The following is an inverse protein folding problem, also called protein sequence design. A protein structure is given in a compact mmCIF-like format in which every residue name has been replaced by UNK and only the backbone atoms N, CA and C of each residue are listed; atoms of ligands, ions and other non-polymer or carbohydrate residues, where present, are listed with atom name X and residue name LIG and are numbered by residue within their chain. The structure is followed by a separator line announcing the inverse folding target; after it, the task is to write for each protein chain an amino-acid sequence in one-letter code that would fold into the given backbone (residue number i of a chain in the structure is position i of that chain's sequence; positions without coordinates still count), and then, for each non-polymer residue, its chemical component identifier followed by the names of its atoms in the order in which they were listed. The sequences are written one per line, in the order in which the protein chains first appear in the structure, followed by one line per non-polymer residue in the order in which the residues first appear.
data_IF_408833178936
#
_entry.id   IF_408833178936
#
_cell.length_a   1.000
_cell.length_b   1.000
_cell.length_c   1.000
_cell.angle_alpha   90.00
_cell.angle_beta   90.00
_cell.angle_gamma   90.00
#
_symmetry.space_group_name_H-M   'P 1'
#
loop_
_entity.id
_entity.type
_entity.pdbx_description
1 polymer ?
#
# COMPACT_ATOMS: atom_id res chain seq x y z
N UNK A 1 -4.62 1.98 -2.41
CA UNK A 1 -4.21 2.62 -1.31
C UNK A 1 -3.98 1.28 0.23
N UNK A 2 -3.02 3.02 0.73
CA UNK A 2 -1.88 2.57 1.84
C UNK A 2 -3.23 2.50 2.89
N UNK A 3 -3.00 1.38 4.03
CA UNK A 3 -3.42 1.73 5.24
C UNK A 3 -3.34 2.29 6.38
N UNK A 4 -3.85 3.26 6.53
CA UNK A 4 -2.94 4.16 7.81
C UNK A 4 -3.09 3.49 9.06
N UNK A 5 -3.79 2.74 9.47
CA UNK A 5 -3.90 2.53 11.33
C UNK A 5 -4.73 1.30 11.34
N UNK A 6 -4.76 1.06 12.53
CA UNK A 6 -5.33 -0.68 12.49
C UNK A 6 -7.07 -0.28 12.27
N UNK A 7 -8.03 0.95 12.71
CA UNK A 7 -9.03 1.23 12.96
C UNK A 7 -8.97 1.62 11.91
N UNK A 8 -8.17 2.09 10.51
CA UNK A 8 -8.56 2.57 9.18
C UNK A 8 -8.69 0.59 8.15
N UNK A 9 -8.09 -0.12 8.65
CA UNK A 9 -7.86 -1.46 8.56
C UNK A 9 -9.34 -1.93 8.98
N UNK A 10 -9.76 -1.93 10.23
CA UNK A 10 -10.80 -2.39 10.62
C UNK A 10 -12.46 -1.75 9.56
N UNK A 11 -11.95 -0.46 9.18
CA UNK A 11 -12.90 0.23 8.42
C UNK A 11 -13.01 -0.29 6.80
N UNK A 12 -12.37 -0.71 6.55
CA UNK A 12 -11.78 -1.31 5.26
C UNK A 12 -12.53 -2.25 4.77
N UNK A 13 -12.17 -2.97 5.90
CA UNK A 13 -12.60 -4.91 5.82
C UNK A 13 -14.58 -4.74 6.21
N UNK A 14 -14.42 -3.89 6.71
CA UNK A 14 -16.08 -4.22 7.41
C UNK A 14 -16.95 -3.17 6.94
N UNK A 15 -16.99 -1.93 6.23
CA UNK A 15 -17.49 -0.68 6.17
C UNK A 15 -17.36 -0.45 4.18
N UNK A 16 -16.42 -1.52 3.74
CA UNK A 16 -16.45 -0.70 2.19
C UNK A 16 -16.30 -2.06 1.78
N UNK A 17 -18.11 -2.04 0.62
CA UNK A 17 -17.58 -2.89 -0.36
C UNK A 17 -16.85 -3.65 -1.28
N UNK A 18 -17.14 -4.41 -1.20
CA UNK A 18 -15.56 -5.32 -2.30
C UNK A 18 -14.26 -4.68 -2.11
N UNK A 19 -14.04 -4.69 -0.67
CA UNK A 19 -12.53 -4.36 0.32
C UNK A 19 -12.75 -5.72 1.09
N UNK A 20 -11.78 -6.40 1.09
CA UNK A 20 -11.57 -7.73 1.44
C UNK A 20 -10.10 -7.52 2.37
N UNK A 21 -9.45 -7.68 3.84
CA UNK A 21 -8.11 -7.81 4.57
C UNK A 21 -8.19 -9.06 4.51
N UNK A 22 -7.41 -9.79 4.96
CA UNK A 22 -6.91 -10.94 5.34
C UNK A 22 -6.92 -11.13 6.76
N UNK A 23 -7.34 -11.94 7.68
CA UNK A 23 -7.55 -11.89 8.95
C UNK A 23 -5.98 -11.69 9.45
N UNK A 24 -4.59 -12.32 8.70
CA UNK A 24 -3.14 -12.44 9.29
C UNK A 24 -2.56 -10.67 8.68
N UNK A 25 -3.40 -9.79 7.54
CA UNK A 25 -2.93 -8.68 7.51
C UNK A 25 -3.75 -7.90 8.90
N UNK A 26 -4.75 -8.51 9.24
CA UNK A 26 -5.33 -7.11 10.33
C UNK A 26 -4.74 -7.61 11.86
N UNK A 27 -4.42 -9.06 11.81
CA UNK A 27 -3.25 -9.42 13.08
C UNK A 27 -2.42 -8.29 13.29
N UNK A 28 -1.86 -8.25 12.05
CA UNK A 28 -0.52 -7.11 11.72
C UNK A 28 -0.67 -5.68 12.40
N UNK A 29 -1.55 -5.54 11.54
CA UNK A 29 -2.31 -4.01 12.03
C UNK A 29 -2.10 -3.92 13.74
N UNK A 30 -2.96 -5.06 14.45
CA UNK A 30 -2.98 -4.75 15.31
C UNK A 30 -2.22 -4.84 16.22
N UNK A 31 -1.21 -5.96 15.91
CA UNK A 31 0.06 -5.62 16.37
C UNK A 31 0.99 -4.62 17.00
N UNK A 32 0.81 -3.69 16.00
CA UNK A 32 1.53 -2.04 15.55
C UNK A 32 0.75 -1.06 16.48
N UNK A 33 -1.00 -1.29 16.54
CA UNK A 33 -1.77 -0.19 16.43
C UNK A 33 -1.44 1.28 17.39
N UNK A 34 -0.57 0.86 18.15
CA UNK A 34 -0.30 1.96 19.26
C UNK A 34 1.50 2.91 18.65
N UNK A 35 2.15 1.94 17.72
CA UNK A 35 3.16 2.57 17.33
C UNK A 35 3.02 2.84 15.84
N UNK A 36 3.13 4.48 15.75
CA UNK A 36 2.78 4.51 14.81
C UNK A 36 3.81 4.79 13.70
N UNK A 37 5.00 4.54 13.84
CA UNK A 37 6.01 4.28 13.18
C UNK A 37 6.26 2.60 12.41
N UNK A 38 5.62 1.92 13.50
CA UNK A 38 5.75 0.39 13.11
C UNK A 38 4.25 0.41 11.92
N UNK A 39 3.20 0.95 12.43
CA UNK A 39 2.32 1.48 11.24
C UNK A 39 2.55 1.33 10.21
N UNK A 40 3.28 2.44 9.54
CA UNK A 40 3.74 3.49 8.68
C UNK A 40 4.74 2.25 8.01
N UNK A 41 5.75 1.61 8.55
CA UNK A 41 6.42 0.90 7.89
C UNK A 41 5.82 -0.41 7.60
N UNK A 42 4.97 -1.17 8.23
CA UNK A 42 3.89 -2.14 7.60
C UNK A 42 3.61 -2.01 6.63
N UNK A 43 3.06 -0.20 6.82
CA UNK A 43 1.82 0.01 5.47
C UNK A 43 2.31 -0.05 4.53
N UNK A 44 3.77 0.50 4.51
CA UNK A 44 4.66 0.79 3.09
C UNK A 44 4.68 -0.26 2.74
N UNK A 45 5.43 -1.52 3.35
CA UNK A 45 5.55 -2.50 3.02
C UNK A 45 5.01 -3.38 2.06
N UNK A 46 3.89 -3.67 2.82
CA UNK A 46 2.44 -4.21 2.14
C UNK A 46 2.10 -3.52 1.28
N UNK A 47 1.91 -2.46 0.76
CA UNK A 47 1.77 -1.64 -0.09
C UNK A 47 3.27 -2.15 -1.63
N UNK A 48 4.10 -1.41 -0.95
CA UNK A 48 5.16 -2.05 -1.77
C UNK A 48 5.35 -3.66 -2.47
N UNK A 49 5.05 -4.53 -2.03
CA UNK A 49 4.30 -6.01 -2.19
C UNK A 49 3.63 -6.27 -3.26
N UNK A 50 2.47 -5.46 -2.73
CA UNK A 50 1.64 -5.48 -3.82
C UNK A 50 1.86 -4.64 -5.52
N UNK A 51 2.93 -3.12 -5.29
CA UNK A 51 3.34 -2.55 -6.29
C UNK A 51 3.91 -3.67 -6.99
N UNK A 52 5.25 -4.51 -6.49
CA UNK A 52 5.77 -5.20 -7.29
C UNK A 52 4.93 -6.61 -7.86
N UNK A 53 4.06 -7.11 -7.31
CA UNK A 53 3.06 -7.70 -7.76
C UNK A 53 2.15 -7.27 -8.71
N UNK A 54 1.86 -6.03 -8.88
CA UNK A 54 0.99 -5.23 -9.76
C UNK A 54 2.02 -4.95 -11.32
N UNK A 55 3.06 -4.88 -11.08
CA UNK A 55 3.86 -4.41 -12.10
C UNK A 55 4.50 -5.88 -12.98
N UNK A 56 4.23 -6.79 -12.42
CA UNK A 56 4.14 -8.12 -13.25
C UNK A 56 3.31 -8.68 -14.46
N UNK A 57 2.12 -8.05 -14.19
CA UNK A 57 1.30 -8.49 -15.04
C UNK A 57 0.09 -7.18 -15.47
N UNK A 58 0.73 -5.93 -15.22
CA UNK A 58 -0.08 -4.24 -15.49
C UNK A 58 0.60 -3.18 -15.61
N UNK A 59 0.63 -2.90 -16.74
CA UNK A 59 1.48 -1.71 -17.16
C UNK A 59 0.93 -0.37 -16.54
N UNK A 60 0.50 -0.07 -15.25
CA UNK A 60 0.04 0.88 -14.84
C UNK A 60 -0.72 0.64 -13.46
N UNK A 61 -0.56 1.69 -12.44
CA UNK A 61 -0.95 1.34 -11.06
C UNK A 61 -1.46 2.92 -10.76
N UNK A 62 -2.82 2.38 -10.07
CA UNK A 62 -3.66 4.07 -9.48
C UNK A 62 -3.39 3.95 -8.06
N UNK A 63 -2.67 5.12 -7.59
CA UNK A 63 -2.77 5.22 -5.76
C UNK A 63 -3.44 6.28 -5.48
N UNK A 64 -4.67 6.09 -4.78
CA UNK A 64 -5.14 6.83 -4.03
C UNK A 64 -4.72 7.17 -2.59
N UNK A 65 -4.54 8.55 -2.61
CA UNK A 65 -3.97 8.83 -1.38
C UNK A 65 -5.22 8.58 0.32
N UNK A 66 -4.66 8.42 0.98
CA UNK A 66 -5.84 8.19 2.10
C UNK A 66 -6.12 9.30 3.20
N UNK A 67 -6.78 9.94 2.72
CA UNK A 67 -7.12 11.47 4.02
C UNK A 67 -5.89 12.35 3.68
N UNK A 68 -5.29 13.18 4.57
CA UNK A 68 -4.24 13.50 4.56
C UNK A 68 -2.96 13.21 4.53
N UNK A 69 -2.74 11.95 4.39
CA UNK A 69 -1.84 11.04 4.72
C UNK A 69 -0.56 11.13 3.16
N UNK A 70 -0.22 12.37 2.90
CA UNK A 70 0.33 12.78 1.51
C UNK A 70 1.86 11.87 1.09
N UNK A 71 2.75 11.77 2.79
CA UNK A 71 4.40 10.90 2.76
C UNK A 71 3.86 9.56 2.48
N UNK A 72 2.72 8.85 2.77
CA UNK A 72 2.43 7.55 1.68
C UNK A 72 2.69 7.52 0.35
N UNK A 73 1.57 8.47 -0.12
CA UNK A 73 1.56 7.72 -1.92
C UNK A 73 2.90 8.84 -2.48
N UNK A 74 3.46 9.94 -1.87
CA UNK A 74 4.73 10.33 -2.13
C UNK A 74 5.94 9.14 -2.53
N UNK A 75 6.31 8.08 -1.54
CA UNK A 75 7.13 7.02 -1.18
C UNK A 75 6.33 6.00 -1.83
N UNK A 76 5.00 5.71 -2.41
CA UNK A 76 4.91 4.38 -3.09
C UNK A 76 4.99 4.75 -4.83
N UNK A 77 4.95 6.15 -4.92
CA UNK A 77 4.79 6.92 -5.94
C UNK A 77 6.52 6.78 -6.36
N UNK A 78 7.04 7.38 -5.70
CA UNK A 78 8.55 7.24 -5.66
C UNK A 78 9.25 5.97 -5.93
N UNK A 79 8.63 4.95 -4.97
CA UNK A 79 9.35 3.49 -5.49
C UNK A 79 8.64 2.99 -6.67
N UNK A 80 7.33 3.06 -7.02
CA UNK A 80 6.92 2.46 -8.07
C UNK A 80 7.51 2.94 -9.59
N UNK A 81 7.93 4.39 -9.21
CA UNK A 81 8.86 5.02 -10.44
C UNK A 81 10.29 4.34 -10.56
N UNK A 82 10.84 3.56 -9.60
CA UNK A 82 12.42 3.33 -8.97
C UNK A 82 11.82 1.70 -10.41
N UNK A 83 10.51 1.17 -10.23
CA UNK A 83 10.58 -0.22 -10.70
C UNK A 83 10.47 0.53 -12.81
N UNK A 84 9.59 1.25 -12.86
CA UNK A 84 9.43 1.77 -14.39
C UNK A 84 10.55 2.51 -15.35
N UNK A 85 11.20 3.00 -14.31
CA UNK A 85 12.67 3.39 -14.87
C UNK A 85 13.49 2.52 -15.47
N UNK A 86 13.48 1.54 -14.96
CA UNK A 86 14.13 0.31 -15.17
C UNK A 86 13.65 -0.96 -16.57
N UNK A 87 12.82 -0.39 -16.91
CA UNK A 87 11.69 -0.72 -17.76
C UNK A 87 11.61 -0.54 -18.96
N UNK A 88 11.84 0.83 -19.28
CA UNK A 88 11.82 1.59 -20.43
C UNK A 88 12.44 1.69 -21.28
N UNK A 89 13.59 1.02 -20.99
CA UNK A 89 14.89 0.27 -21.97
C UNK A 89 14.40 -0.80 -22.79
N UNK A 90 13.50 -1.23 -23.01
CA UNK A 90 12.96 -2.65 -23.96
C UNK A 90 12.17 -2.21 -24.80
N UNK A 91 11.76 -0.68 -25.25
CA UNK A 91 11.15 -0.48 -26.52
C UNK A 91 11.68 0.14 -27.64
N UNK A 92 12.96 -0.80 -28.52
CA UNK A 92 12.79 -0.53 -29.60
C UNK A 92 12.36 -1.42 -30.73
#
# INVERSE_FOLDING_TARGET
MPVTSYKNALFLHNEVPGIKLSEEILSQFEAVKDDKEKTKALSLKLSKELIDTVHQYFNGLYLITPFQSVDYTLELASYSKTITSNKQEAIL
#
